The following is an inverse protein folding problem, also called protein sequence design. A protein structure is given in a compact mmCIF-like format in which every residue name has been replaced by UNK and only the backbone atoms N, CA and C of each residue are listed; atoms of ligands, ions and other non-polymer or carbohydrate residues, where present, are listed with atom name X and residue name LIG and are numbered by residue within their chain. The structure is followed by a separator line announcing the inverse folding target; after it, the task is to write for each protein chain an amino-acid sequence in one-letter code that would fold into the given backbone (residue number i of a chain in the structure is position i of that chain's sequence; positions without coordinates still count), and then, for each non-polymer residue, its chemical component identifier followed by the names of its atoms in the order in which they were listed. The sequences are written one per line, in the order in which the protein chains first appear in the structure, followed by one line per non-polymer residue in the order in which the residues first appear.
data_IF_265786918920
#
_entry.id   IF_265786918920
#
_cell.length_a   1.000
_cell.length_b   1.000
_cell.length_c   1.000
_cell.angle_alpha   90.00
_cell.angle_beta   90.00
_cell.angle_gamma   90.00
#
_symmetry.space_group_name_H-M   'P 1'
#
loop_
_entity.id
_entity.type
_entity.pdbx_description
1 polymer ?
#
# COMPACT_ATOMS: atom_id res chain seq x y z
N UNK A 1 -24.44 -0.07 13.53
CA UNK A 1 -23.10 -0.90 13.19
C UNK A 1 -21.80 -0.70 12.44
N UNK A 2 -21.00 -1.03 12.43
CA UNK A 2 -19.54 -1.07 11.95
C UNK A 2 -18.65 -2.20 11.15
N UNK A 3 -17.97 -1.28 10.24
CA UNK A 3 -17.24 -2.30 9.85
C UNK A 3 -15.71 -1.88 9.75
N UNK A 4 -14.81 -3.04 9.71
CA UNK A 4 -13.18 -2.38 9.94
C UNK A 4 -13.04 -3.58 8.33
N UNK A 5 -11.64 -3.60 7.64
CA UNK A 5 -11.04 -3.83 6.82
C UNK A 5 -9.58 -2.64 6.38
N UNK A 6 -8.85 -4.09 5.73
CA UNK A 6 -7.16 -3.23 5.63
C UNK A 6 -7.27 -3.02 3.82
N UNK A 7 -6.78 -1.88 3.53
CA UNK A 7 -6.16 -2.14 2.19
C UNK A 7 -4.45 -1.61 2.01
N UNK A 8 -3.71 -1.86 1.40
CA UNK A 8 -2.63 -1.85 1.03
C UNK A 8 -2.45 -0.56 0.37
N UNK A 9 -1.48 0.17 0.91
CA UNK A 9 -0.80 1.40 0.51
C UNK A 9 0.70 1.26 -0.26
N UNK A 10 0.94 2.04 -1.31
CA UNK A 10 2.29 2.52 -2.28
C UNK A 10 2.49 3.65 -1.22
N UNK A 11 3.94 3.80 -0.82
CA UNK A 11 4.62 4.81 -0.48
C UNK A 11 5.42 5.14 -1.57
N UNK A 12 6.31 6.07 -2.34
CA UNK A 12 7.07 6.40 -2.90
C UNK A 12 7.93 7.62 -2.71
N UNK A 13 9.23 7.13 -1.98
CA UNK A 13 10.38 8.28 -1.52
C UNK A 13 11.31 8.36 -2.67
N UNK A 14 11.43 9.76 -2.71
CA UNK A 14 12.68 10.11 -3.42
C UNK A 14 13.94 10.87 -2.84
N UNK A 15 15.07 10.11 -3.15
CA UNK A 15 16.30 10.38 -2.28
C UNK A 15 17.03 11.40 -3.36
N UNK A 16 17.23 12.41 -2.61
CA UNK A 16 18.43 13.48 -3.36
C UNK A 16 19.87 13.33 -2.92
N UNK A 17 20.59 13.24 -3.59
CA UNK A 17 21.99 12.86 -3.26
C UNK A 17 22.40 14.72 -2.82
N UNK A 18 22.70 15.52 -2.13
CA UNK A 18 23.27 16.37 -1.96
C UNK A 18 24.90 16.21 -2.53
N UNK A 19 25.30 16.91 -3.33
CA UNK A 19 26.37 16.96 -3.41
C UNK A 19 27.16 17.33 -3.01
N UNK A 20 28.56 16.61 -2.11
CA UNK A 20 29.43 17.13 -0.93
C UNK A 20 30.64 17.82 -2.14
N UNK A 21 30.22 19.30 -1.71
CA UNK A 21 31.16 20.49 -2.60
C UNK A 21 32.34 19.77 -1.79
N UNK A 22 33.34 19.07 -2.14
CA UNK A 22 35.27 18.73 -1.48
C UNK A 22 35.88 20.39 -1.68
N UNK A 23 35.35 20.79 -0.60
CA UNK A 23 36.76 21.94 -0.43
C UNK A 23 37.86 21.88 -0.81
N UNK A 24 38.23 21.90 -1.91
CA UNK A 24 39.57 21.49 -2.55
C UNK A 24 39.88 23.02 -2.46
N UNK A 25 40.77 23.58 -1.04
CA UNK A 25 41.67 24.38 -0.86
C UNK A 25 42.53 25.09 -2.10
N UNK A 26 42.57 26.10 -2.01
CA UNK A 26 43.33 26.95 -3.09
C UNK A 26 44.45 26.80 -3.01
N UNK A 27 45.74 26.50 -4.07
CA UNK A 27 46.71 26.65 -4.34
C UNK A 27 46.85 26.89 -5.96
N UNK A 28 47.95 28.25 -6.15
CA UNK A 28 48.31 28.60 -7.21
C UNK A 28 49.72 27.91 -7.41
N UNK A 29 50.25 27.08 -8.75
CA UNK A 29 51.19 27.71 -9.41
C UNK A 29 51.68 27.49 -10.96
N UNK A 30 52.22 28.21 -11.92
CA UNK A 30 52.76 28.28 -13.04
C UNK A 30 53.83 27.30 -13.46
N UNK A 31 53.45 26.35 -14.51
CA UNK A 31 54.86 26.71 -15.70
C UNK A 31 55.09 25.84 -16.44
N UNK A 32 54.65 26.15 -17.85
CA UNK A 32 55.78 25.75 -19.23
C UNK A 32 55.71 24.23 -19.63
N UNK A 33 55.44 23.73 -20.49
CA UNK A 33 55.78 23.49 -21.79
C UNK A 33 56.46 22.06 -22.10
N UNK A 34 55.48 21.77 -23.17
CA UNK A 34 56.45 20.94 -24.23
C UNK A 34 55.18 20.34 -25.24
N UNK A 35 55.97 20.52 -26.59
CA UNK A 35 55.16 20.43 -27.96
C UNK A 35 54.59 19.25 -27.96
N UNK A 36 53.61 18.64 -29.10
CA UNK A 36 52.99 17.40 -29.41
C UNK A 36 51.65 17.91 -30.76
N UNK A 37 52.16 16.87 -31.42
CA UNK A 37 51.51 17.45 -33.11
C UNK A 37 50.49 17.02 -33.35
N UNK A 38 49.77 17.84 -34.52
CA UNK A 38 48.54 17.55 -35.06
C UNK A 38 48.61 16.69 -35.88
N UNK A 39 47.52 15.34 -35.63
CA UNK A 39 47.52 13.94 -36.11
C UNK A 39 45.98 13.91 -36.90
N UNK A 40 45.76 14.22 -38.14
CA UNK A 40 44.07 14.65 -38.19
C UNK A 40 43.60 13.16 -38.78
N UNK A 41 44.73 11.74 -38.51
CA UNK A 41 44.17 10.67 -39.12
C UNK A 41 43.22 9.54 -38.48
N UNK A 42 42.55 10.17 -37.23
CA UNK A 42 41.17 9.18 -36.69
C UNK A 42 40.13 9.95 -36.87
N UNK A 43 39.61 9.87 -38.15
CA UNK A 43 37.93 10.49 -38.24
C UNK A 43 37.57 9.49 -38.68
N UNK A 44 37.34 8.31 -38.26
CA UNK A 44 36.71 7.32 -39.05
C UNK A 44 35.78 6.58 -37.38
N UNK A 45 34.50 7.12 -37.83
CA UNK A 45 33.12 6.58 -37.86
C UNK A 45 33.00 5.58 -36.69
N UNK A 46 32.47 5.74 -35.33
CA UNK A 46 32.08 4.73 -34.95
C UNK A 46 31.16 5.02 -33.04
N UNK A 47 29.85 5.58 -33.48
CA UNK A 47 28.73 5.30 -32.30
C UNK A 47 28.75 6.82 -31.20
N UNK A 48 28.39 7.65 -31.09
CA UNK A 48 28.86 8.65 -30.16
C UNK A 48 26.93 8.36 -29.11
N UNK A 49 27.53 7.90 -28.37
CA UNK A 49 26.88 7.93 -26.79
C UNK A 49 26.04 8.76 -26.36
N UNK A 50 24.75 9.18 -26.76
CA UNK A 50 24.12 10.54 -26.16
C UNK A 50 24.13 10.49 -25.11
N UNK A 51 25.17 11.04 -24.16
CA UNK A 51 24.92 11.24 -22.70
C UNK A 51 23.72 11.61 -22.55
N UNK A 52 22.69 11.10 -22.31
CA UNK A 52 21.45 11.63 -21.99
C UNK A 52 21.26 11.80 -20.76
N UNK A 53 21.95 12.86 -19.83
CA UNK A 53 21.75 13.28 -18.78
C UNK A 53 20.44 12.92 -17.52
N UNK A 54 20.92 11.77 -17.08
CA UNK A 54 19.30 11.29 -16.74
C UNK A 54 19.33 11.41 -15.50
N UNK A 55 18.02 12.15 -15.05
CA UNK A 55 18.17 13.12 -13.90
C UNK A 55 17.58 11.42 -13.39
N UNK A 56 19.07 10.90 -12.56
CA UNK A 56 18.71 9.56 -11.47
C UNK A 56 18.28 9.75 -10.12
N UNK A 57 17.00 10.29 -10.36
CA UNK A 57 16.08 10.08 -9.03
C UNK A 57 16.01 8.44 -8.76
N UNK A 58 16.58 8.45 -7.90
CA UNK A 58 16.04 6.65 -6.62
C UNK A 58 14.65 6.99 -5.66
N UNK A 59 14.15 6.03 -6.81
CA UNK A 59 12.80 6.17 -6.14
C UNK A 59 12.67 4.64 -5.02
N UNK A 60 12.16 5.28 -3.61
CA UNK A 60 12.34 4.02 -2.96
C UNK A 60 11.15 3.85 -3.00
N UNK A 61 10.37 2.39 -3.34
CA UNK A 61 8.80 2.21 -3.41
C UNK A 61 8.79 1.29 -2.32
N UNK A 62 7.76 1.46 -1.03
CA UNK A 62 7.38 0.88 -0.23
C UNK A 62 5.97 0.65 -0.01
N UNK A 63 5.40 -0.79 0.75
CA UNK A 63 4.28 -0.94 0.70
C UNK A 63 3.89 -1.11 2.35
N UNK A 64 2.55 -0.48 2.45
CA UNK A 64 2.09 -0.72 3.76
C UNK A 64 0.79 -0.97 4.05
N UNK A 65 0.29 -0.92 4.86
CA UNK A 65 -1.35 -1.31 5.66
C UNK A 65 -2.11 -0.68 6.04
N UNK A 66 -3.09 -0.20 5.84
CA UNK A 66 -4.32 0.94 6.55
C UNK A 66 -5.30 0.36 6.95
N UNK A 67 -5.63 0.07 8.39
CA UNK A 67 -7.01 -0.26 8.63
C UNK A 67 -7.89 0.75 8.74
N UNK A 68 -9.14 0.35 7.84
CA UNK A 68 -10.00 1.59 8.44
C UNK A 68 -11.40 1.42 9.25
N UNK A 69 -11.97 1.75 9.72
CA UNK A 69 -13.59 1.87 10.37
C UNK A 69 -14.48 2.51 9.90
N UNK A 70 -15.27 1.84 9.39
CA UNK A 70 -16.89 2.67 8.97
C UNK A 70 -17.71 2.61 9.83
N UNK A 71 -18.98 3.41 10.21
CA UNK A 71 -19.80 3.13 11.16
C UNK A 71 -20.80 4.08 10.24
N UNK A 72 -22.34 3.16 10.52
CA UNK A 72 -23.59 3.34 9.94
C UNK A 72 -24.56 2.88 10.67
N UNK A 73 -25.58 3.43 10.52
CA UNK A 73 -27.15 2.85 11.66
C UNK A 73 -27.21 1.68 10.56
N UNK A 74 -28.04 0.81 11.80
CA UNK A 74 -28.40 -0.37 11.31
C UNK A 74 -29.62 -0.44 10.20
N UNK A 75 -30.42 0.63 10.41
CA UNK A 75 -31.58 0.69 9.44
C UNK A 75 -31.46 0.84 8.52
N UNK A 76 -29.76 0.94 7.67
CA UNK A 76 -29.60 1.27 6.50
C UNK A 76 -28.26 -0.12 5.78
N UNK A 77 -28.87 -1.21 6.96
CA UNK A 77 -28.01 -2.44 6.46
C UNK A 77 -28.13 -2.76 5.26
N UNK A 78 -28.93 -2.95 4.43
CA UNK A 78 -29.06 -3.69 3.10
C UNK A 78 -28.65 -2.45 2.65
N UNK A 79 -28.99 -1.34 1.62
CA UNK A 79 -28.29 -0.47 0.95
C UNK A 79 -26.56 -0.33 1.43
N UNK A 80 -26.19 -0.39 2.36
CA UNK A 80 -24.63 -0.25 2.87
C UNK A 80 -24.31 -1.75 2.38
N UNK A 81 -24.97 -2.83 2.20
CA UNK A 81 -24.22 -4.29 1.92
C UNK A 81 -24.65 -4.56 0.27
N UNK A 82 -25.52 -3.57 -0.33
CA UNK A 82 -25.34 -3.55 -2.06
C UNK A 82 -23.88 -2.31 -2.68
N UNK A 83 -23.94 -1.33 -1.55
CA UNK A 83 -23.25 -0.59 -1.73
C UNK A 83 -21.80 -1.46 -1.94
N UNK A 84 -21.20 -2.05 -0.92
CA UNK A 84 -20.10 -3.26 -0.55
C UNK A 84 -19.74 -4.18 -1.88
N UNK A 85 -21.27 -4.62 -1.89
CA UNK A 85 -21.45 -5.67 -3.28
C UNK A 85 -20.62 -5.07 -4.93
N UNK A 86 -21.69 -3.78 -5.30
CA UNK A 86 -21.16 -3.40 -6.27
C UNK A 86 -19.66 -2.42 -5.97
N UNK A 87 -19.00 -2.09 -5.62
CA UNK A 87 -17.73 -1.44 -5.26
C UNK A 87 -16.48 -2.22 -4.96
N UNK A 88 -16.71 -3.14 -3.54
CA UNK A 88 -15.91 -3.67 -3.43
C UNK A 88 -15.84 -5.25 -3.34
N UNK A 89 -16.63 -5.83 -4.12
CA UNK A 89 -16.79 -7.07 -4.43
C UNK A 89 -16.59 -7.64 -5.97
N UNK A 90 -15.94 -6.35 -6.69
CA UNK A 90 -16.26 -6.19 -8.42
C UNK A 90 -15.15 -7.42 -8.67
N UNK A 91 -14.91 -8.20 -8.31
CA UNK A 91 -14.40 -9.31 -9.09
C UNK A 91 -14.21 -10.87 -8.26
N UNK A 92 -14.85 -11.69 -8.50
CA UNK A 92 -14.91 -13.08 -7.56
C UNK A 92 -13.83 -13.57 -7.22
N UNK A 93 -12.87 -13.71 -7.96
CA UNK A 93 -11.22 -13.71 -7.84
C UNK A 93 -10.86 -13.18 -6.58
N UNK A 94 -10.82 -11.90 -6.54
CA UNK A 94 -10.22 -11.18 -5.60
C UNK A 94 -11.01 -11.64 -3.91
N UNK A 95 -11.87 -11.82 -4.13
CA UNK A 95 -12.79 -12.15 -2.86
C UNK A 95 -12.89 -13.52 -2.26
N UNK A 96 -11.95 -14.53 -3.71
CA UNK A 96 -12.32 -15.99 -3.53
C UNK A 96 -11.36 -16.24 -1.99
N UNK A 97 -12.28 -17.32 -1.15
CA UNK A 97 -11.62 -17.58 0.10
C UNK A 97 -11.41 -16.46 1.36
N UNK A 98 -12.22 -15.27 1.34
CA UNK A 98 -12.24 -14.42 2.02
C UNK A 98 -13.55 -14.95 3.07
N UNK A 99 -13.44 -14.34 4.34
CA UNK A 99 -14.57 -14.88 5.49
C UNK A 99 -14.32 -13.35 5.93
N UNK A 100 -15.90 -13.05 6.12
CA UNK A 100 -16.49 -12.04 6.57
C UNK A 100 -16.68 -12.74 8.10
N UNK A 101 -15.84 -11.69 9.27
CA UNK A 101 -16.24 -12.15 10.43
C UNK A 101 -16.95 -10.94 11.04
N UNK A 102 -17.91 -11.37 11.64
CA UNK A 102 -18.94 -10.80 12.56
C UNK A 102 -19.27 -10.85 14.41
N UNK A 103 -19.49 -9.66 14.88
CA UNK A 103 -19.75 -10.35 16.46
C UNK A 103 -21.08 -8.89 16.84
N UNK A 104 -21.57 -9.34 17.79
CA UNK A 104 -22.47 -8.49 18.79
C UNK A 104 -24.03 -9.24 18.30
N UNK A 105 -25.26 -8.77 18.32
CA UNK A 105 -26.31 -8.94 18.69
C UNK A 105 -26.93 -8.84 17.01
N UNK A 106 -26.67 -7.80 16.40
CA UNK A 106 -26.87 -8.02 14.62
C UNK A 106 -26.19 -8.68 14.33
N UNK A 107 -24.85 -9.56 14.41
CA UNK A 107 -24.32 -10.56 13.64
C UNK A 107 -25.36 -12.00 12.83
N UNK A 108 -25.69 -12.33 14.31
CA UNK A 108 -26.47 -13.29 14.70
C UNK A 108 -27.76 -13.17 13.59
N UNK A 109 -28.54 -11.73 14.12
CA UNK A 109 -29.95 -11.23 13.47
C UNK A 109 -30.00 -11.12 12.01
N UNK A 110 -28.65 -10.93 11.61
CA UNK A 110 -28.53 -10.16 9.95
C UNK A 110 -27.56 -11.16 9.23
N UNK A 111 -27.10 -12.71 9.91
CA UNK A 111 -26.57 -13.53 9.13
C UNK A 111 -27.07 -14.36 7.70
N UNK A 112 -28.14 -14.23 7.66
CA UNK A 112 -28.61 -14.81 6.01
C UNK A 112 -28.43 -13.89 4.70
N UNK A 113 -28.85 -12.30 5.29
CA UNK A 113 -28.51 -11.09 4.54
C UNK A 113 -27.30 -10.99 4.02
N UNK A 114 -26.48 -10.72 4.96
CA UNK A 114 -24.96 -11.22 4.96
C UNK A 114 -24.34 -11.90 3.90
N UNK A 115 -24.78 -12.96 3.81
CA UNK A 115 -23.98 -14.26 3.46
C UNK A 115 -24.75 -14.23 2.09
N UNK A 116 -26.17 -13.79 1.44
CA UNK A 116 -27.09 -13.38 0.48
C UNK A 116 -26.31 -12.00 -0.63
N UNK A 117 -25.93 -11.22 0.20
CA UNK A 117 -26.15 -9.65 -0.22
C UNK A 117 -24.64 -10.03 -0.77
N UNK A 118 -23.20 -10.12 0.05
CA UNK A 118 -22.17 -10.14 -0.17
C UNK A 118 -21.77 -11.64 -0.72
N UNK A 119 -22.19 -12.97 -0.17
CA UNK A 119 -21.82 -13.94 -1.14
C UNK A 119 -20.46 -14.47 -0.68
N UNK A 120 -20.23 -14.40 0.79
CA UNK A 120 -18.41 -14.73 1.24
C UNK A 120 -19.05 -15.65 2.49
N UNK A 121 -18.41 -16.44 2.76
CA UNK A 121 -18.44 -17.14 4.16
C UNK A 121 -18.58 -16.48 4.99
N UNK A 122 -19.29 -16.52 6.30
CA UNK A 122 -19.03 -15.64 6.99
C UNK A 122 -18.99 -16.65 8.84
N UNK A 123 -18.11 -15.95 9.34
CA UNK A 123 -17.91 -16.61 10.78
C UNK A 123 -18.57 -15.32 11.74
N UNK A 124 -19.23 -16.02 12.89
CA UNK A 124 -19.63 -15.12 13.72
C UNK A 124 -18.77 -15.86 15.57
N UNK A 125 -18.80 -14.52 15.61
CA UNK A 125 -18.14 -14.40 17.33
C UNK A 125 -19.13 -14.17 17.85
N UNK A 126 -19.79 -14.60 19.19
CA UNK A 126 -20.48 -15.09 20.17
C UNK A 126 -20.18 -15.01 21.32
N UNK A 127 -20.61 -14.28 22.32
CA UNK A 127 -19.78 -14.66 23.80
C UNK A 127 -20.68 -15.65 24.36
N UNK A 128 -19.58 -16.43 24.63
CA UNK A 128 -20.24 -17.80 25.86
C UNK A 128 -20.74 -16.85 26.90
N UNK A 129 -22.20 -17.10 27.33
CA UNK A 129 -22.89 -16.35 28.29
C UNK A 129 -21.96 -17.44 29.90
N UNK A 130 -21.26 -16.98 30.70
CA UNK A 130 -20.86 -17.92 31.53
C UNK A 130 -21.94 -17.74 32.37
N UNK A 131 -22.82 -18.79 32.90
CA UNK A 131 -24.26 -18.21 33.81
C UNK A 131 -24.13 -19.51 34.98
N UNK A 132 -22.97 -18.77 36.02
CA UNK A 132 -22.69 -19.67 37.24
C UNK A 132 -24.09 -18.93 38.07
N UNK A 133 -25.52 -19.38 37.98
CA UNK A 133 -26.33 -19.39 39.12
C UNK A 133 -25.66 -20.12 40.12
N UNK A 134 -25.18 -19.77 40.88
CA UNK A 134 -25.35 -20.73 42.11
C UNK A 134 -26.61 -20.46 42.78
N UNK A 135 -27.67 -21.11 42.56
CA UNK A 135 -28.67 -21.65 43.49
C UNK A 135 -28.27 -22.47 44.62
N UNK A 136 -27.27 -22.20 45.57
CA UNK A 136 -27.69 -22.87 46.64
C UNK A 136 -28.77 -22.92 47.58
N UNK A 137 -28.91 -24.29 47.76
CA UNK A 137 -30.54 -25.13 47.95
C UNK A 137 -31.02 -24.08 48.81
N UNK A 138 -32.55 -23.70 49.32
CA UNK A 138 -33.29 -23.52 50.53
C UNK A 138 -33.50 -24.44 51.32
#
# INVERSE_FOLDING_TARGET
TKIAYYSTVSHRRVSYETEKEDGSSHSTDENRGAQGTFNPANLVSEQAGGVVSQDHRVYEVSEGARLHFIKFETKYIEGCLDFVRGNLVGSREKMAGKVIKATGGGAYKYTKLLQEKLGLSLQLFLREETKQRNIASL
#
